data_IF_287783550985
#
_entry.id   IF_287783550985
#
_cell.length_a   1.000
_cell.length_b   1.000
_cell.length_c   1.000
_cell.angle_alpha   90.00
_cell.angle_beta   90.00
_cell.angle_gamma   90.00
#
_symmetry.space_group_name_H-M   'P 1'
#
loop_
_entity.id
_entity.type
_entity.pdbx_description
1 polymer ?
#
# COMPACT_ATOMS: atom_id res chain seq x y z
N UNK A 1 -39.70 4.15 5.62
CA UNK A 1 -38.22 5.00 5.77
C UNK A 1 -38.26 4.48 4.25
N UNK A 2 -38.37 5.39 3.23
CA UNK A 2 -37.92 5.08 2.13
C UNK A 2 -36.28 5.35 1.88
N UNK A 3 -35.40 4.51 1.83
CA UNK A 3 -33.98 4.71 1.17
C UNK A 3 -34.20 5.34 0.25
N UNK A 4 -33.40 6.81 0.26
CA UNK A 4 -33.08 7.57 -0.67
C UNK A 4 -31.32 7.28 -1.07
N UNK A 5 -31.84 6.70 -2.78
CA UNK A 5 -30.95 5.80 -3.20
C UNK A 5 -30.02 7.67 -3.82
N UNK A 6 -28.64 7.88 -2.99
CA UNK A 6 -27.82 8.50 -3.42
C UNK A 6 -27.52 7.86 -5.02
N UNK A 7 -27.84 8.60 -5.80
CA UNK A 7 -27.40 8.56 -7.18
C UNK A 7 -25.71 9.30 -7.27
N UNK A 8 -25.06 9.00 -7.04
CA UNK A 8 -23.41 9.63 -7.02
C UNK A 8 -23.56 9.99 -8.55
N UNK A 9 -23.10 11.70 -9.01
CA UNK A 9 -22.85 11.98 -9.92
C UNK A 9 -21.76 11.39 -11.10
N UNK A 10 -21.45 11.37 -11.78
CA UNK A 10 -20.55 11.21 -12.99
C UNK A 10 -19.30 10.52 -12.33
N UNK A 11 -18.97 9.58 -12.28
CA UNK A 11 -17.16 8.58 -12.62
C UNK A 11 -16.51 9.18 -10.67
N UNK A 12 -17.44 8.87 -10.21
CA UNK A 12 -16.39 8.44 -8.12
C UNK A 12 -15.64 8.18 -8.67
N UNK A 13 -14.46 8.00 -8.34
CA UNK A 13 -13.78 6.80 -8.08
C UNK A 13 -13.88 6.68 -6.57
N UNK A 14 -14.13 5.98 -5.98
CA UNK A 14 -14.35 4.78 -4.91
C UNK A 14 -13.04 5.82 -3.70
N UNK A 15 -11.67 6.31 -4.32
CA UNK A 15 -10.85 6.47 -3.05
C UNK A 15 -11.15 7.82 -3.30
N UNK A 16 -11.71 8.51 -3.75
CA UNK A 16 -12.10 10.36 -3.54
C UNK A 16 -12.94 10.20 -2.93
N UNK A 17 -13.72 9.61 -2.39
CA UNK A 17 -14.89 9.34 -0.91
C UNK A 17 -13.54 8.89 0.11
N UNK A 18 -12.75 8.52 0.23
CA UNK A 18 -12.11 8.21 1.39
C UNK A 18 -11.81 9.62 2.65
N UNK A 19 -11.62 9.26 3.80
CA UNK A 19 -10.96 10.24 4.54
C UNK A 19 -9.74 10.06 4.23
N UNK A 20 -8.90 10.77 3.34
CA UNK A 20 -7.47 10.64 3.26
C UNK A 20 -6.88 11.38 4.33
N UNK A 21 -5.69 11.76 4.97
CA UNK A 21 -5.11 12.62 5.77
C UNK A 21 -4.27 13.41 4.67
N UNK A 22 -3.88 14.58 4.34
CA UNK A 22 -2.91 15.29 3.43
C UNK A 22 -1.69 15.56 4.11
N UNK A 23 -0.87 14.93 3.53
CA UNK A 23 0.86 15.07 3.76
C UNK A 23 1.29 16.75 2.51
N UNK A 24 1.19 17.49 3.31
CA UNK A 24 1.81 18.39 2.39
C UNK A 24 3.53 18.92 2.89
N UNK A 25 3.66 19.19 2.12
CA UNK A 25 5.55 19.81 1.98
C UNK A 25 6.20 19.86 2.98
N UNK A 26 5.76 20.69 4.06
CA UNK A 26 6.01 21.13 5.22
C UNK A 26 5.68 20.25 6.79
N UNK A 27 5.16 18.74 6.11
CA UNK A 27 4.79 17.65 6.72
C UNK A 27 5.83 16.64 6.52
N UNK A 28 6.78 16.42 5.64
CA UNK A 28 7.24 15.55 5.01
C UNK A 28 7.70 14.54 6.48
N UNK A 29 8.00 14.98 7.62
CA UNK A 29 8.88 14.12 8.85
C UNK A 29 7.79 13.83 9.47
N UNK A 30 6.39 13.95 9.03
CA UNK A 30 5.31 13.14 9.95
C UNK A 30 4.82 11.79 9.37
N UNK A 31 5.46 11.65 8.03
CA UNK A 31 4.85 9.86 7.61
C UNK A 31 6.16 9.07 8.00
N UNK A 32 6.25 8.05 8.43
CA UNK A 32 7.14 7.16 8.95
C UNK A 32 6.39 5.57 8.74
N UNK A 33 7.64 4.92 8.12
CA UNK A 33 7.43 3.31 8.35
C UNK A 33 9.02 2.62 9.12
N UNK A 34 8.64 1.97 9.83
CA UNK A 34 9.80 1.49 11.21
C UNK A 34 9.42 -0.28 10.75
N UNK A 35 10.48 -0.82 11.88
CA UNK A 35 10.44 -2.17 11.88
C UNK A 35 10.86 -2.56 13.27
N UNK A 36 10.05 -2.41 14.43
CA UNK A 36 10.61 -2.05 15.66
C UNK A 36 11.02 -3.42 15.97
N UNK A 37 11.18 -4.34 15.93
CA UNK A 37 10.98 -5.55 16.13
C UNK A 37 11.08 -6.74 14.92
N UNK A 38 12.14 -7.78 14.90
CA UNK A 38 12.36 -9.19 14.40
C UNK A 38 12.25 -9.79 15.34
N UNK A 39 11.25 -10.89 15.49
CA UNK A 39 11.61 -12.02 16.54
C UNK A 39 10.68 -12.99 16.04
N UNK A 40 10.62 -14.06 16.44
CA UNK A 40 10.36 -15.58 16.87
C UNK A 40 9.80 -16.00 14.83
N UNK A 41 10.30 -15.50 13.71
CA UNK A 41 9.87 -15.47 12.42
C UNK A 41 8.68 -14.80 12.22
N UNK A 42 8.63 -13.53 12.92
CA UNK A 42 8.08 -12.29 12.28
C UNK A 42 8.62 -10.87 12.40
N UNK A 43 8.22 -10.33 11.30
CA UNK A 43 8.81 -8.96 10.98
C UNK A 43 7.23 -8.30 11.60
N UNK A 44 7.74 -7.41 13.23
CA UNK A 44 6.86 -6.10 13.16
C UNK A 44 6.90 -4.91 12.51
N UNK A 45 6.03 -4.58 11.69
CA UNK A 45 5.68 -3.70 10.99
C UNK A 45 5.28 -2.43 11.27
N UNK A 46 5.58 -1.35 11.39
CA UNK A 46 4.49 0.12 12.04
C UNK A 46 4.38 1.05 10.32
N UNK A 47 3.16 1.58 10.42
CA UNK A 47 3.58 3.10 9.55
C UNK A 47 2.21 3.66 9.75
N UNK A 48 2.53 5.24 10.04
CA UNK A 48 1.79 5.67 10.40
C UNK A 48 1.99 7.36 10.64
N UNK A 49 1.86 8.53 10.66
CA UNK A 49 1.15 9.54 10.74
C UNK A 49 1.24 10.61 12.57
N UNK A 50 1.66 11.67 12.31
CA UNK A 50 1.22 11.93 13.90
C UNK A 50 -0.25 11.77 14.22
N UNK A 51 -1.09 11.29 13.38
CA UNK A 51 -2.49 11.08 13.71
C UNK A 51 -2.95 10.26 13.56
N UNK A 52 -2.58 9.02 13.10
CA UNK A 52 -3.01 7.50 12.92
C UNK A 52 -2.02 7.09 12.49
N UNK A 53 -2.26 5.72 12.94
CA UNK A 53 -0.92 4.51 13.02
C UNK A 53 -1.52 3.07 12.40
N UNK A 54 -1.17 2.15 11.78
CA UNK A 54 -1.06 1.05 11.69
C UNK A 54 -0.07 0.04 12.00
N UNK A 55 -0.52 -0.95 12.49
CA UNK A 55 0.73 -2.04 13.59
C UNK A 55 0.11 -3.32 12.60
N UNK A 56 0.85 -3.81 12.61
CA UNK A 56 0.83 -5.48 12.31
C UNK A 56 2.24 -6.46 12.08
N UNK A 57 2.16 -7.74 12.51
CA UNK A 57 3.44 -8.41 12.37
C UNK A 57 2.82 -9.59 11.79
N UNK A 58 4.02 -9.85 10.58
CA UNK A 58 3.98 -10.88 9.16
C UNK A 58 5.35 -11.82 9.09
N UNK A 59 4.31 -13.19 8.98
CA UNK A 59 5.25 -14.36 9.10
C UNK A 59 6.15 -14.35 8.17
N UNK A 60 7.43 -15.45 8.41
CA UNK A 60 8.22 -15.52 7.38
C UNK A 60 7.48 -16.13 5.86
N UNK A 61 6.20 -16.28 5.38
CA UNK A 61 6.00 -16.67 4.34
C UNK A 61 5.70 -14.91 3.52
N UNK A 62 5.73 -13.73 4.27
CA UNK A 62 4.59 -12.39 3.48
C UNK A 62 6.25 -11.63 3.87
N UNK A 63 6.77 -11.29 2.47
CA UNK A 63 8.21 -10.07 2.43
C UNK A 63 7.63 -8.70 1.96
N UNK A 64 6.98 -8.05 3.52
CA UNK A 64 6.07 -6.96 3.56
C UNK A 64 6.78 -5.86 2.93
N UNK A 65 8.34 -5.53 3.29
CA UNK A 65 9.08 -5.11 2.43
C UNK A 65 9.12 -4.82 0.99
N UNK A 66 9.73 -5.83 0.39
CA UNK A 66 9.68 -6.53 -0.87
C UNK A 66 8.62 -6.28 -1.86
N UNK A 67 7.51 -6.29 -0.98
CA UNK A 67 6.31 -6.58 -1.17
C UNK A 67 5.37 -5.07 -1.64
N UNK A 68 5.87 -4.13 -0.51
CA UNK A 68 5.49 -3.04 -0.67
C UNK A 68 6.48 -2.26 -1.94
N UNK A 69 7.51 -1.90 -2.17
CA UNK A 69 8.86 -1.65 -2.90
C UNK A 69 8.40 -2.62 -4.38
N UNK A 70 7.78 -3.65 -4.54
CA UNK A 70 7.28 -3.88 -6.06
C UNK A 70 6.20 -3.31 -6.11
N UNK A 71 5.17 -3.08 -5.33
CA UNK A 71 3.80 -2.61 -5.64
C UNK A 71 4.13 -0.85 -6.40
N UNK A 72 4.98 -0.31 -5.49
CA UNK A 72 5.53 1.25 -5.58
C UNK A 72 6.13 1.15 -7.27
N UNK A 73 7.04 0.20 -7.54
CA UNK A 73 7.83 0.41 -8.91
C UNK A 73 6.97 0.26 -9.78
N UNK A 74 6.00 -0.62 -9.46
CA UNK A 74 4.49 -1.09 -10.43
C UNK A 74 4.04 0.18 -11.36
N UNK A 75 3.38 0.85 -9.55
CA UNK A 75 2.62 2.20 -9.59
C UNK A 75 3.32 3.48 -10.80
N UNK A 76 4.79 3.73 -10.03
CA UNK A 76 5.18 4.99 -10.22
C UNK A 76 5.83 4.72 -11.45
N UNK A 77 6.30 3.49 -12.05
CA UNK A 77 6.99 3.58 -13.40
C UNK A 77 5.67 2.08 -14.08
N UNK A 78 4.71 2.44 -14.49
CA UNK A 78 3.99 1.71 -15.18
C UNK A 78 4.71 1.13 -16.68
N UNK A 79 5.04 0.43 -16.21
CA UNK A 79 5.74 -0.86 -17.21
C UNK A 79 4.71 -1.79 -17.27
N UNK A 80 3.74 -1.99 -18.68
CA UNK A 80 2.87 -3.11 -19.05
C UNK A 80 2.57 -4.68 -18.38
N UNK A 81 3.50 -5.30 -17.90
CA UNK A 81 3.65 -6.12 -17.15
C UNK A 81 3.23 -6.86 -15.99
N UNK A 82 2.03 -7.77 -16.07
CA UNK A 82 1.32 -8.63 -15.00
C UNK A 82 2.29 -9.80 -14.85
N UNK A 83 3.20 -9.67 -14.48
CA UNK A 83 4.27 -10.80 -13.32
C UNK A 83 3.18 -11.43 -12.53
N UNK A 84 2.86 -12.72 -12.49
CA UNK A 84 1.72 -13.43 -11.67
C UNK A 84 2.10 -13.91 -10.35
N UNK A 85 2.84 -12.53 -9.38
CA UNK A 85 3.24 -12.91 -8.11
C UNK A 85 1.62 -11.88 -7.79
N UNK A 86 1.21 -12.05 -6.28
CA UNK A 86 -0.39 -11.84 -5.85
C UNK A 86 -0.78 -10.49 -5.88
N UNK A 87 -0.49 -9.91 -6.83
CA UNK A 87 -0.94 -8.43 -7.27
C UNK A 87 -2.09 -8.64 -8.82
N UNK A 88 -2.40 -7.24 -8.37
CA UNK A 88 -3.87 -6.79 -9.53
C UNK A 88 -3.00 -5.19 -9.78
N UNK A 89 -2.55 -5.08 -10.57
CA UNK A 89 -1.88 -4.07 -10.93
C UNK A 89 -3.06 -3.07 -12.43
N UNK A 90 -3.56 -2.40 -12.16
CA UNK A 90 -3.24 -1.19 -13.07
C UNK A 90 -2.78 0.25 -13.38
N UNK A 91 -2.47 0.69 -14.50
CA UNK A 91 -1.77 1.76 -14.61
C UNK A 91 -1.70 2.70 -13.98
N UNK A 92 -2.31 3.01 -12.55
CA UNK A 92 -2.62 3.69 -11.69
C UNK A 92 -3.07 3.12 -10.01
N UNK A 93 -2.91 1.72 -10.17
CA UNK A 93 -3.54 1.52 -8.93
C UNK A 93 -2.71 -0.14 -8.78
N UNK A 94 -2.25 -0.34 -7.76
CA UNK A 94 -1.32 -1.23 -6.83
C UNK A 94 -1.96 -1.50 -5.44
N UNK A 95 -1.77 -2.81 -5.51
CA UNK A 95 -2.50 -3.59 -3.95
C UNK A 95 -1.40 -5.07 -3.57
N UNK A 96 -1.58 -4.18 -2.07
CA UNK A 96 -0.97 -5.28 -1.59
C UNK A 96 -1.76 -6.48 -0.36
N UNK A 97 -1.23 -7.64 -0.43
CA UNK A 97 -2.10 -8.48 0.24
C UNK A 97 -1.13 -9.31 1.51
N UNK A 98 -1.75 -8.62 2.86
CA UNK A 98 -0.29 -9.23 4.03
C UNK A 98 -1.37 -10.12 4.61
N UNK A 99 -0.97 -11.86 4.55
CA UNK A 99 -1.87 -12.44 5.22
C UNK A 99 -1.19 -12.88 6.47
N UNK A 100 -2.22 -12.56 7.47
CA UNK A 100 -1.07 -12.17 8.99
C UNK A 100 -1.82 -13.38 9.98
N UNK A 101 -1.42 -13.54 11.26
CA UNK A 101 -2.16 -14.03 12.08
C UNK A 101 -3.24 -13.43 12.81
N UNK A 102 -3.27 -12.14 12.68
CA UNK A 102 -3.38 -10.73 13.29
C UNK A 102 -4.79 -10.34 12.59
N UNK A 103 -4.90 -11.31 11.28
CA UNK A 103 -5.63 -11.08 10.41
C UNK A 103 -5.55 -10.41 8.79
N UNK A 104 -6.02 -10.60 7.94
CA UNK A 104 -5.57 -9.84 6.81
C UNK A 104 -5.49 -8.74 6.21
N UNK A 105 -4.15 -8.01 5.88
CA UNK A 105 -4.04 -6.37 5.56
C UNK A 105 -4.17 -6.03 4.11
N UNK A 106 -4.61 -5.72 3.94
CA UNK A 106 -4.96 -4.96 2.75
C UNK A 106 -4.29 -3.60 2.29
N UNK A 107 -2.93 -3.53 1.44
CA UNK A 107 -2.72 -2.33 0.92
C UNK A 107 -3.40 -1.85 -0.81
N UNK A 108 -3.78 -0.37 -1.35
CA UNK A 108 -4.00 -0.21 -1.63
C UNK A 108 -2.99 1.46 -2.07
N UNK A 109 -2.46 1.37 -3.40
CA UNK A 109 -2.24 2.87 -3.75
C UNK A 109 -2.87 2.93 -5.05
N UNK A 110 -2.81 4.63 -5.03
CA UNK A 110 -3.36 5.19 -6.47
C UNK A 110 -2.43 5.68 -6.34
N UNK A 111 -1.65 6.05 -7.53
CA UNK A 111 -1.12 7.12 -8.28
C UNK A 111 -1.31 7.93 -9.51
N UNK A 112 -1.40 8.93 -9.13
CA UNK A 112 -1.69 10.18 -10.27
C UNK A 112 -1.63 11.59 -9.90
N UNK A 113 -1.37 12.05 -10.82
CA UNK A 113 -0.77 14.18 -11.05
C UNK A 113 -0.14 13.88 -10.05
N UNK A 114 0.72 12.85 -10.06
CA UNK A 114 1.90 13.32 -8.69
C UNK A 114 1.72 12.82 -7.29
N UNK A 115 0.17 12.77 -7.40
CA UNK A 115 -0.22 12.06 -6.14
C UNK A 115 -0.06 10.83 -5.54
N UNK A 116 0.34 10.13 -4.14
CA UNK A 116 0.49 9.01 -3.85
C UNK A 116 -0.49 8.75 -2.93
N UNK A 117 -1.98 8.36 -3.19
CA UNK A 117 -3.03 7.67 -2.12
C UNK A 117 -2.59 6.50 -1.82
N UNK A 118 -2.43 6.26 -0.77
CA UNK A 118 -2.19 4.89 0.20
C UNK A 118 -3.89 4.69 1.44
N UNK A 119 -4.14 3.76 1.05
CA UNK A 119 -4.99 3.49 2.22
C UNK A 119 -5.06 1.70 2.19
N UNK A 120 -4.95 1.30 3.69
CA UNK A 120 -4.92 0.08 4.34
C UNK A 120 -6.08 -0.29 5.43
N UNK A 121 -6.70 -1.41 4.71
CA UNK A 121 -7.48 -1.77 5.52
C UNK A 121 -7.12 -3.59 6.50
N UNK A 122 -7.76 -3.76 7.73
CA UNK A 122 -7.86 -4.93 8.38
C UNK A 122 -8.86 -5.46 8.17
N UNK A 123 -9.19 -6.75 7.50
CA UNK A 123 -10.18 -7.42 7.16
C UNK A 123 -10.06 -8.96 7.09
N UNK A 124 -10.83 -9.68 7.26
CA UNK A 124 -10.76 -11.26 7.33
C UNK A 124 -11.41 -11.79 5.58
N UNK A 125 -12.37 -10.83 5.13
CA UNK A 125 -12.64 -11.06 3.57
C UNK A 125 -12.12 -9.68 2.63
N UNK A 126 -11.15 -9.90 2.18
CA UNK A 126 -10.84 -9.38 0.51
C UNK A 126 -11.37 -9.24 -0.42
N UNK A 127 -12.17 -10.44 -1.04
CA UNK A 127 -13.26 -10.54 -1.91
C UNK A 127 -13.86 -9.67 -2.33
N UNK A 128 -14.50 -8.13 -1.30
CA UNK A 128 -14.94 -7.32 -1.73
C UNK A 128 -14.11 -6.23 -2.33
N UNK A 129 -12.74 -5.97 -1.62
CA UNK A 129 -11.75 -5.01 -2.35
C UNK A 129 -11.21 -5.32 -3.37
N UNK A 130 -10.87 -6.44 -3.54
CA UNK A 130 -10.78 -7.11 -5.01
C UNK A 130 -11.75 -6.91 -5.97
N UNK A 131 -12.93 -7.15 -5.63
CA UNK A 131 -14.04 -7.01 -6.36
C UNK A 131 -14.17 -5.88 -7.21
N UNK A 132 -14.05 -4.60 -6.18
CA UNK A 132 -14.20 -3.47 -6.96
C UNK A 132 -12.86 -2.61 -7.50
N UNK A 133 -11.33 -3.61 -6.78
CA UNK A 133 -10.47 -2.98 -7.84
C UNK A 133 -10.29 -3.68 -9.25
N UNK A 134 -11.07 -4.80 -9.62
CA UNK A 134 -11.51 -5.39 -10.71
C UNK A 134 -11.74 -3.46 -11.77
N UNK A 135 -13.03 -3.15 -11.26
CA UNK A 135 -13.11 -2.20 -11.54
C UNK A 135 -12.83 -0.82 -11.84
N UNK A 136 -11.52 -0.73 -10.97
CA UNK A 136 -10.41 0.31 -10.59
C UNK A 136 -10.69 1.59 -9.69
N UNK A 137 -11.26 0.79 -8.64
CA UNK A 137 -12.10 1.48 -7.60
C UNK A 137 -13.28 2.79 -8.24
N UNK A 138 -13.69 2.88 -9.67
CA UNK A 138 -14.96 3.15 -10.10
C UNK A 138 -16.49 2.80 -9.83
N UNK A 139 -17.15 3.79 -8.62
CA UNK A 139 -18.19 3.18 -8.18
C UNK A 139 -19.32 3.15 -9.60
N UNK A 140 -18.82 3.44 -10.65
CA UNK A 140 -20.04 3.94 -11.29
C UNK A 140 -19.91 2.03 -12.41
N UNK A 141 -18.71 2.19 -12.70
CA UNK A 141 -18.54 1.01 -13.28
C UNK A 141 -18.86 -0.31 -12.40
N UNK A 142 -18.77 -0.40 -11.11
CA UNK A 142 -18.98 -1.07 -10.33
C UNK A 142 -20.83 -1.36 -9.95
N UNK A 143 -21.38 -0.48 -10.02
CA UNK A 143 -22.69 -0.48 -9.93
C UNK A 143 -23.36 -0.77 -11.12
N UNK A 144 -22.67 -0.44 -12.08
CA UNK A 144 -23.64 -0.66 -13.20
C UNK A 144 -22.99 -1.98 -13.71
N UNK A 145 -21.71 -2.66 -13.45
CA UNK A 145 -22.09 -4.14 -13.74
C UNK A 145 -21.74 -5.18 -12.98
N UNK A 146 -22.08 -4.77 -11.42
CA UNK A 146 -22.86 -5.77 -10.52
C UNK A 146 -24.19 -5.48 -9.95
N UNK A 147 -24.85 -4.50 -10.75
CA UNK A 147 -26.22 -4.09 -10.31
C UNK A 147 -26.70 -3.83 -9.13
N UNK A 148 -25.85 -3.42 -7.89
CA UNK A 148 -25.46 -3.75 -6.22
C UNK A 148 -24.92 -2.35 -6.47
N UNK A 149 -25.39 -1.85 -4.89
CA UNK A 149 -24.55 -0.18 -4.48
C UNK A 149 -23.59 -0.62 -4.41
N UNK A 150 -22.20 -0.33 -4.21
CA UNK A 150 -21.24 0.13 -3.95
C UNK A 150 -21.43 -0.33 -2.35
N UNK A 151 -20.71 -1.28 -1.46
CA UNK A 151 -21.07 -1.14 0.01
C UNK A 151 -20.22 -0.49 0.53
N UNK A 152 -20.13 0.18 2.04
CA UNK A 152 -19.40 0.96 2.87
C UNK A 152 -18.05 0.41 2.45
N UNK A 153 -16.78 0.66 2.02
CA UNK A 153 -15.41 0.42 2.13
C UNK A 153 -14.60 1.31 3.41
N UNK A 154 -15.00 2.31 4.13
CA UNK A 154 -14.72 2.32 5.36
C UNK A 154 -15.10 1.61 6.24
N UNK A 155 -15.48 0.84 6.17
CA UNK A 155 -15.42 -0.50 7.18
C UNK A 155 -14.15 -1.39 7.25
N UNK A 156 -13.69 -1.19 8.35
CA UNK A 156 -11.84 -2.10 8.21
C UNK A 156 -11.20 -0.84 7.75
N UNK A 157 -11.44 0.09 7.17
CA UNK A 157 -10.35 0.95 7.19
C UNK A 157 -9.55 1.26 8.25
N UNK A 158 -8.03 1.74 8.43
CA UNK A 158 -6.80 1.64 9.31
C UNK A 158 -6.25 2.91 9.35
N UNK A 159 -6.15 3.04 8.01
CA UNK A 159 -5.29 4.20 7.22
C UNK A 159 -5.44 5.09 6.23
N UNK A 160 -5.41 5.52 6.16
CA UNK A 160 -5.50 6.00 4.75
C UNK A 160 -4.73 7.70 5.22
N UNK A 161 -3.71 7.98 4.06
CA UNK A 161 -3.54 9.06 3.39
C UNK A 161 -2.65 9.53 1.95
N UNK A 162 -3.00 10.58 1.69
CA UNK A 162 -2.32 11.17 0.38
C UNK A 162 -1.11 12.13 0.46
N UNK A 163 -0.14 11.73 -0.63
CA UNK A 163 1.54 12.66 -0.14
C UNK A 163 2.02 12.67 -1.34
N UNK A 164 3.22 13.69 -1.40
CA UNK A 164 4.01 13.04 -2.60
C UNK A 164 4.78 11.32 -2.45
N UNK A 165 5.08 10.64 -3.73
CA UNK A 165 5.32 9.55 -3.19
C UNK A 165 6.89 9.45 -3.21
N UNK A 166 7.87 10.77 -3.04
CA UNK A 166 9.09 10.73 -1.88
C UNK A 166 8.97 10.88 -0.70
N UNK A 167 7.95 10.73 0.00
CA UNK A 167 7.02 11.26 1.48
C UNK A 167 6.93 9.74 2.17
N UNK A 168 6.25 8.98 1.18
CA UNK A 168 6.75 7.42 1.27
C UNK A 168 7.52 6.60 1.38
N UNK A 169 8.22 6.53 -0.09
CA UNK A 169 9.11 5.77 -0.81
C UNK A 169 10.61 5.81 -0.19
N UNK A 170 10.75 7.06 0.92
CA UNK A 170 12.00 7.53 1.36
C UNK A 170 12.24 6.55 2.54
N UNK A 171 11.13 6.91 3.23
CA UNK A 171 10.88 5.66 4.80
C UNK A 171 11.32 4.58 4.66
N UNK A 172 10.13 4.10 3.57
CA UNK A 172 10.34 2.84 3.17
C UNK A 172 11.71 2.16 3.02
N UNK A 173 12.49 2.92 2.14
CA UNK A 173 14.13 2.52 1.72
C UNK A 173 14.76 2.20 3.03
N UNK A 174 14.66 3.50 4.14
CA UNK A 174 15.35 3.63 5.24
C UNK A 174 15.30 2.55 6.24
N UNK A 175 14.08 2.05 5.94
CA UNK A 175 13.16 1.11 7.00
C UNK A 175 13.84 -0.21 6.80
N UNK A 176 13.90 -0.82 5.23
CA UNK A 176 14.58 -1.28 4.87
C UNK A 176 16.20 -1.39 5.14
N UNK A 177 16.93 -0.38 4.91
CA UNK A 177 18.21 -0.36 5.10
C UNK A 177 18.94 -0.63 6.49
N UNK A 178 17.88 0.39 7.71
CA UNK A 178 18.05 -0.55 9.08
C UNK A 178 17.83 -1.53 9.05
N UNK A 179 16.85 -2.36 8.61
CA UNK A 179 16.77 -3.58 8.62
C UNK A 179 17.88 -4.37 8.53
N UNK A 180 18.36 -4.27 6.94
CA UNK A 180 20.12 -4.75 6.38
C UNK A 180 21.18 -4.42 7.63
N UNK A 181 20.95 -3.44 8.14
CA UNK A 181 22.21 -3.49 9.16
C UNK A 181 22.02 -3.68 10.43
N UNK A 182 21.06 -4.19 10.66
CA UNK A 182 20.58 -4.83 11.97
C UNK A 182 20.97 -6.06 12.22
N UNK A 183 20.63 -6.87 11.52
CA UNK A 183 20.55 -8.41 10.88
C UNK A 183 21.65 -8.96 10.17
N UNK A 184 22.35 -10.21 10.86
CA UNK A 184 23.42 -10.29 9.94
C UNK A 184 23.03 -11.39 8.85
N UNK A 185 23.69 -11.77 7.63
CA UNK A 185 23.23 -13.11 6.15
C UNK A 185 22.78 -13.92 6.80
N UNK A 186 23.54 -14.73 8.13
CA UNK A 186 23.02 -15.17 8.81
C UNK A 186 21.55 -15.63 9.70
N UNK A 187 21.51 -14.00 9.70
CA UNK A 187 19.99 -14.15 10.65
C UNK A 187 18.74 -13.99 9.81
N UNK A 188 19.32 -13.85 8.15
CA UNK A 188 18.54 -13.95 7.10
C UNK A 188 18.30 -15.42 6.42
N UNK A 189 19.31 -15.86 6.78
CA UNK A 189 19.44 -17.94 6.99
C UNK A 189 18.88 -18.62 7.45
N UNK A 190 18.67 -18.36 8.85
CA UNK A 190 18.13 -19.08 10.01
C UNK A 190 16.97 -18.55 10.70
N UNK A 191 16.45 -17.28 10.58
CA UNK A 191 15.54 -16.70 11.14
C UNK A 191 14.46 -15.73 10.60
N UNK A 192 14.31 -15.51 9.10
CA UNK A 192 13.72 -14.23 8.67
C UNK A 192 14.27 -14.60 7.10
N UNK A 193 13.91 -15.40 6.80
CA UNK A 193 14.15 -15.41 4.84
C UNK A 193 13.21 -14.79 4.26
N UNK A 194 13.24 -13.92 4.15
CA UNK A 194 13.50 -13.24 2.70
C UNK A 194 14.64 -12.50 2.29
N UNK A 195 14.98 -12.87 1.11
CA UNK A 195 16.38 -11.95 0.23
C UNK A 195 15.79 -10.54 0.70
N UNK A 196 16.79 -9.84 0.89
CA UNK A 196 16.54 -8.27 0.99
C UNK A 196 16.28 -7.89 -0.51
N UNK A 197 15.42 -7.13 -0.72
CA UNK A 197 14.52 -6.75 -2.02
C UNK A 197 15.54 -6.00 -2.64
N UNK A 198 16.89 -6.65 -3.45
CA UNK A 198 17.94 -5.65 -3.22
C UNK A 198 17.74 -4.73 -5.20
N UNK A 199 17.17 -5.86 -5.91
CA UNK A 199 16.36 -5.26 -7.25
C UNK A 199 15.10 -4.14 -7.08
N UNK A 200 14.26 -4.23 -6.17
CA UNK A 200 12.84 -3.15 -6.04
C UNK A 200 13.94 -2.15 -5.15
N UNK A 201 14.36 -2.41 -4.24
CA UNK A 201 15.54 -1.03 -3.66
C UNK A 201 16.02 -0.10 -4.33
N UNK A 202 17.17 -0.69 -5.34
CA UNK A 202 17.48 -0.16 -6.17
C UNK A 202 17.18 0.95 -7.23
N UNK A 203 16.05 -0.10 -7.86
CA UNK A 203 15.03 0.43 -8.56
C UNK A 203 14.50 1.92 -8.07
N UNK A 204 14.08 1.80 -7.00
CA UNK A 204 13.34 3.08 -6.53
C UNK A 204 14.21 3.84 -5.50
N UNK A 205 15.42 3.62 -5.43
CA UNK A 205 16.68 4.41 -4.69
C UNK A 205 16.76 5.43 -6.48
N UNK A 206 17.06 4.68 -7.33
CA UNK A 206 17.30 5.66 -8.94
C UNK A 206 16.29 6.43 -8.86
N UNK A 207 15.10 5.51 -8.54
CA UNK A 207 13.32 7.02 -9.23
C UNK A 207 14.34 7.82 -8.47
N UNK A 208 14.11 8.11 -7.22
CA UNK A 208 14.26 9.39 -6.12
C UNK A 208 15.46 9.96 -6.09
N UNK A 209 16.85 9.43 -6.83
CA UNK A 209 17.96 10.38 -7.31
C UNK A 209 18.01 11.08 -8.57
N UNK A 210 16.91 10.51 -9.15
CA UNK A 210 17.06 10.97 -10.55
C UNK A 210 16.00 11.60 -11.64
N UNK A 211 14.56 10.50 -11.64
CA UNK A 211 14.06 10.82 -12.24
C UNK A 211 12.66 11.83 -11.41
N UNK A 212 12.74 11.74 -10.20
CA UNK A 212 11.60 12.39 -9.04
C UNK A 212 12.64 14.12 -9.18
N UNK A 213 13.23 13.95 -9.30
CA UNK A 213 14.29 15.45 -9.22
C UNK A 213 14.13 16.32 -10.44
N UNK A 214 13.75 15.36 -11.33
CA UNK A 214 13.10 16.47 -12.79
C UNK A 214 11.77 16.86 -13.14
N UNK A 215 11.04 16.34 -12.20
CA UNK A 215 9.62 16.62 -12.09
C UNK A 215 9.20 18.00 -10.89
#
# INVERSE_FOLDING_TARGET
>A
MKKKKYKLPYKVNIMDILPFEEIYSWQRDKFFIDIPRVADGEMYFEVGTDKQKVEYSALDITDVLGDLMDALNKIIRPSGNNDGTGYRASDYIAQVIHDTENGIFLWTFVYSENLLQIAIWKTWNVDFLEEIADYHFDAAKYEAAKQKPVKDITQGLKFSVAMRPDYFILPLLNAANRLKQSHTPRDYENHCAFPFPEDQYADLKHWLDTEWQAE
#
